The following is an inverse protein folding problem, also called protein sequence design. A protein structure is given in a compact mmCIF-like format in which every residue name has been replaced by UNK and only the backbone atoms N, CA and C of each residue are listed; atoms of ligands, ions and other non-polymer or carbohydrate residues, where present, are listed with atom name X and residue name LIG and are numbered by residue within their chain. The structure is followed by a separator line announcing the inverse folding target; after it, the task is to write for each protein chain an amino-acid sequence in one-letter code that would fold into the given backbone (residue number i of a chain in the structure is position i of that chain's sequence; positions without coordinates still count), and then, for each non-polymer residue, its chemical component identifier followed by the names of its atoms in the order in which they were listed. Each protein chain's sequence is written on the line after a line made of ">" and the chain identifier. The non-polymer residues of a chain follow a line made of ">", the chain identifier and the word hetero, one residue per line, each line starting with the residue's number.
data_IF_511401409928
#
_entry.id   IF_511401409928
#
_cell.length_a   1.000
_cell.length_b   1.000
_cell.length_c   1.000
_cell.angle_alpha   90.00
_cell.angle_beta   90.00
_cell.angle_gamma   90.00
#
_symmetry.space_group_name_H-M   'P 1'
#
loop_
_entity.id
_entity.type
_entity.pdbx_description
1 polymer ?
#
# COMPACT_ATOMS: atom_id res chain seq x y z
N UNK A 1 31.24 0.20 10.73
CA UNK A 1 30.07 -1.12 10.96
C UNK A 1 28.56 -0.44 10.08
N UNK A 2 28.23 -1.19 9.21
CA UNK A 2 27.44 -0.27 7.90
C UNK A 2 26.04 -1.20 8.37
N UNK A 3 24.77 -0.83 8.60
CA UNK A 3 23.57 -1.75 8.26
C UNK A 3 22.69 -1.20 7.08
N UNK A 4 21.98 -1.96 6.46
CA UNK A 4 20.89 -1.48 4.94
C UNK A 4 19.93 -2.38 6.04
N UNK A 5 19.02 -1.47 5.75
CA UNK A 5 17.82 -2.76 6.12
C UNK A 5 16.65 -1.88 5.16
N UNK A 6 15.86 -2.82 4.43
CA UNK A 6 14.82 -2.72 3.78
C UNK A 6 13.88 -2.06 4.24
N UNK A 7 12.93 -1.01 3.74
CA UNK A 7 12.10 -0.21 4.39
C UNK A 7 10.66 -1.01 4.54
N UNK A 8 10.15 -1.02 2.99
CA UNK A 8 8.62 -2.06 3.01
C UNK A 8 8.58 -3.53 3.43
N UNK A 9 7.99 -3.76 4.28
CA UNK A 9 7.61 -4.88 5.01
C UNK A 9 8.66 -5.41 5.96
N UNK A 10 9.79 -4.82 6.61
CA UNK A 10 10.89 -5.10 7.26
C UNK A 10 10.94 -4.23 8.70
N UNK A 11 10.92 -2.53 8.13
CA UNK A 11 10.96 -1.71 8.96
C UNK A 11 9.22 -0.96 9.23
N UNK A 12 8.57 -1.12 8.04
CA UNK A 12 7.45 -0.57 8.21
C UNK A 12 6.20 -1.22 7.64
N UNK A 13 5.25 -1.52 7.84
CA UNK A 13 3.66 -2.27 7.38
C UNK A 13 3.52 -1.41 6.07
N UNK A 14 3.30 -1.68 5.37
CA UNK A 14 3.01 -1.14 3.82
C UNK A 14 1.90 -2.21 3.38
N UNK A 15 0.63 -1.48 3.45
CA UNK A 15 -0.51 -2.32 2.93
C UNK A 15 -1.28 -0.94 1.59
N UNK A 16 -1.04 -1.46 0.82
CA UNK A 16 -1.80 -0.91 -0.76
C UNK A 16 -2.90 -0.95 -0.97
N UNK A 17 -4.01 -2.04 -0.24
CA UNK A 17 -5.41 -2.03 -0.26
C UNK A 17 -6.09 -0.94 0.47
N UNK A 18 -5.52 0.03 1.52
CA UNK A 18 -5.65 1.10 1.40
C UNK A 18 -5.73 2.33 0.39
N UNK A 19 -4.58 2.58 -0.01
CA UNK A 19 -4.85 3.33 -1.26
C UNK A 19 -5.51 3.18 -2.15
N UNK A 20 -5.71 1.79 -2.73
CA UNK A 20 -6.69 1.25 -3.70
C UNK A 20 -8.24 0.95 -3.34
N UNK A 21 -8.72 0.91 -1.92
CA UNK A 21 -9.83 1.60 -1.41
C UNK A 21 -10.39 3.10 -1.53
N UNK A 22 -9.34 3.85 -1.05
CA UNK A 22 -9.58 5.61 -1.20
C UNK A 22 -9.67 6.02 -2.65
N UNK A 23 -8.68 5.31 -3.71
CA UNK A 23 -8.95 5.55 -5.31
C UNK A 23 -10.70 4.78 -5.25
N UNK A 24 -11.37 3.53 -4.73
CA UNK A 24 -12.16 3.09 -5.31
C UNK A 24 -13.81 3.51 -4.99
N UNK A 25 -13.47 4.46 -3.73
CA UNK A 25 -14.30 5.35 -3.14
C UNK A 25 -14.64 6.68 -4.09
N UNK A 26 -12.98 7.24 -4.03
CA UNK A 26 -13.06 8.61 -4.95
C UNK A 26 -13.72 8.14 -7.02
N UNK A 27 -13.40 7.37 -7.10
CA UNK A 27 -13.88 6.74 -8.65
C UNK A 27 -15.34 6.25 -8.78
N UNK A 28 -15.85 5.50 -7.43
CA UNK A 28 -17.11 4.52 -7.72
C UNK A 28 -16.47 3.00 -8.50
N UNK A 29 -15.57 2.67 -8.80
CA UNK A 29 -15.12 2.07 -9.33
C UNK A 29 -15.00 0.71 -8.20
N UNK A 30 -15.52 -0.15 -8.39
CA UNK A 30 -14.82 -0.97 -7.55
C UNK A 30 -13.66 -1.98 -7.26
N UNK A 31 -13.15 -1.97 -6.29
CA UNK A 31 -11.77 -2.69 -5.95
C UNK A 31 -11.36 -3.61 -6.62
N UNK A 32 -12.23 -4.80 -6.67
CA UNK A 32 -12.26 -6.05 -7.53
C UNK A 32 -11.84 -5.62 -9.17
N UNK A 33 -12.18 -3.95 -9.80
CA UNK A 33 -11.96 -3.73 -10.82
C UNK A 33 -10.58 -3.09 -11.20
N UNK A 34 -10.32 -2.69 -9.87
CA UNK A 34 -8.52 -2.00 -10.03
C UNK A 34 -7.17 -3.14 -9.98
#
# INVERSE_FOLDING_TARGET
>A
MLYIFDLGNVIVDIDFNRVLGAWSDLTRIPLASL
#
